data_IF_293163010443
#
_entry.id   IF_293163010443
#
_cell.length_a   1.000
_cell.length_b   1.000
_cell.length_c   1.000
_cell.angle_alpha   90.00
_cell.angle_beta   90.00
_cell.angle_gamma   90.00
#
_symmetry.space_group_name_H-M   'P 1'
#
loop_
_entity.id
_entity.type
_entity.pdbx_description
1 polymer ?
#
# COMPACT_ATOMS: atom_id res chain seq x y z
N UNK A 1 14.72 17.54 -11.96
CA UNK A 1 14.27 18.75 -12.74
C UNK A 1 12.18 17.96 -11.92
N UNK A 2 12.00 18.97 -11.82
CA UNK A 2 10.27 19.20 -11.16
C UNK A 2 9.64 20.23 -11.99
N UNK A 3 8.33 19.93 -12.49
CA UNK A 3 7.46 20.80 -12.86
C UNK A 3 6.68 21.47 -11.59
N UNK A 4 6.97 21.10 -10.45
CA UNK A 4 6.20 22.05 -9.16
C UNK A 4 7.10 22.86 -8.94
N UNK A 5 6.11 23.95 -8.73
CA UNK A 5 6.74 25.43 -8.38
C UNK A 5 6.95 25.16 -7.23
N UNK A 6 7.56 26.09 -6.39
CA UNK A 6 8.27 26.42 -5.12
C UNK A 6 7.46 26.68 -4.36
N UNK A 7 6.28 27.74 -4.71
CA UNK A 7 5.48 27.91 -3.83
C UNK A 7 4.53 26.99 -3.07
N UNK A 8 4.32 25.43 -3.77
CA UNK A 8 3.59 24.68 -3.43
C UNK A 8 4.55 23.65 -2.54
N UNK A 9 5.48 23.56 -2.91
CA UNK A 9 6.48 22.71 -2.39
C UNK A 9 7.95 22.63 -2.01
N UNK A 10 8.22 23.18 -0.28
CA UNK A 10 9.05 24.09 -0.24
C UNK A 10 10.65 22.96 -1.15
N UNK A 11 11.53 23.19 -0.72
CA UNK A 11 12.65 22.09 -1.58
C UNK A 11 12.67 21.31 0.02
N UNK A 12 12.93 20.97 0.75
CA UNK A 12 13.01 20.32 1.60
C UNK A 12 12.00 19.16 1.35
N UNK A 13 10.90 19.58 1.24
CA UNK A 13 9.58 18.53 0.92
C UNK A 13 9.67 17.73 -0.74
N UNK A 14 10.53 18.01 -1.34
CA UNK A 14 10.90 17.31 -2.72
C UNK A 14 11.02 15.99 -2.90
N UNK A 15 12.42 16.00 -1.58
CA UNK A 15 13.01 14.66 -1.28
C UNK A 15 12.09 13.58 -0.85
N UNK A 16 11.33 14.49 0.26
CA UNK A 16 10.10 13.10 0.29
C UNK A 16 9.07 13.18 -0.29
N UNK A 17 8.34 13.72 -1.25
CA UNK A 17 7.68 13.22 -2.63
C UNK A 17 8.86 12.24 -3.14
N UNK A 18 9.77 12.32 -3.56
CA UNK A 18 10.65 11.46 -4.27
C UNK A 18 10.55 10.06 -3.56
N UNK A 19 10.62 10.08 -2.71
CA UNK A 19 10.53 8.59 -1.66
C UNK A 19 8.96 7.68 -2.29
N UNK A 20 7.97 8.21 -2.43
CA UNK A 20 6.70 7.75 -3.35
C UNK A 20 7.45 6.99 -4.85
N UNK A 21 8.23 7.95 -5.42
CA UNK A 21 8.52 6.93 -6.63
C UNK A 21 9.27 5.38 -5.92
N UNK A 22 10.04 5.49 -5.18
CA UNK A 22 10.07 4.17 -4.55
C UNK A 22 9.38 3.12 -3.64
N UNK A 23 8.26 3.71 -3.09
CA UNK A 23 6.80 3.17 -2.68
C UNK A 23 6.39 2.42 -3.90
N UNK A 24 6.10 3.19 -5.07
CA UNK A 24 5.42 2.71 -6.09
C UNK A 24 6.19 1.36 -6.53
N UNK A 25 7.95 1.37 -6.99
CA UNK A 25 8.53 0.23 -7.04
C UNK A 25 8.17 -0.64 -6.29
N UNK A 26 8.49 -0.94 -5.02
CA UNK A 26 8.11 -2.05 -3.57
C UNK A 26 6.94 -2.31 -4.45
N UNK A 27 6.03 -2.06 -4.53
CA UNK A 27 4.68 -2.27 -4.75
C UNK A 27 4.52 -3.21 -6.24
N UNK A 28 5.24 -2.48 -7.03
CA UNK A 28 5.36 -3.58 -8.49
C UNK A 28 6.58 -4.90 -8.15
N UNK A 29 7.79 -4.74 -7.21
CA UNK A 29 8.51 -5.74 -6.81
C UNK A 29 7.21 -6.87 -5.96
N UNK A 30 6.83 -6.40 -5.12
CA UNK A 30 5.56 -7.35 -4.54
C UNK A 30 4.68 -7.63 -5.38
N UNK A 31 4.27 -7.25 -6.61
CA UNK A 31 3.20 -7.35 -7.70
C UNK A 31 3.49 -8.50 -8.07
N UNK A 32 4.74 -8.81 -8.46
CA UNK A 32 5.68 -9.63 -9.93
C UNK A 32 6.21 -10.97 -8.60
N UNK A 33 6.14 -10.82 -7.40
CA UNK A 33 6.71 -11.88 -6.74
C UNK A 33 5.58 -12.34 -5.86
N UNK A 34 4.13 -12.02 -6.12
CA UNK A 34 2.92 -12.10 -5.27
C UNK A 34 2.04 -13.26 -6.91
N UNK A 35 1.90 -12.32 -7.71
CA UNK A 35 1.20 -13.08 -8.98
C UNK A 35 2.02 -13.83 -9.76
N UNK A 36 2.99 -14.21 -9.94
CA UNK A 36 4.11 -14.84 -10.75
C UNK A 36 3.63 -14.24 -12.61
N UNK A 37 3.76 -13.25 -12.27
CA UNK A 37 3.19 -12.80 -13.78
C UNK A 37 4.19 -12.96 -14.41
N UNK A 38 5.22 -13.11 -14.56
CA UNK A 38 6.60 -13.43 -15.18
C UNK A 38 6.17 -15.61 -15.94
N UNK A 39 5.07 -15.60 -15.03
CA UNK A 39 5.01 -17.06 -16.14
C UNK A 39 3.68 -17.44 -16.75
N UNK A 40 3.28 -17.34 -17.93
CA UNK A 40 2.33 -17.22 -18.68
C UNK A 40 2.18 -18.57 -19.44
N UNK A 41 1.57 -19.10 -19.64
CA UNK A 41 1.30 -20.40 -20.92
C UNK A 41 0.88 -20.15 -21.61
N UNK A 42 1.03 -20.96 -22.74
CA UNK A 42 0.47 -20.17 -24.25
C UNK A 42 -0.96 -20.52 -24.13
N UNK A 43 -1.98 -18.89 -23.92
CA UNK A 43 -3.38 -18.94 -24.35
C UNK A 43 -3.87 -17.93 -25.24
N UNK A 44 -4.86 -17.62 -25.98
CA UNK A 44 -5.66 -16.95 -26.53
C UNK A 44 -5.45 -15.51 -25.36
N UNK A 45 -4.92 -14.51 -26.66
CA UNK A 45 -5.07 -13.45 -26.30
C UNK A 45 -5.76 -12.67 -25.03
N UNK A 46 -7.12 -12.90 -25.80
CA UNK A 46 -8.26 -12.54 -24.87
C UNK A 46 -8.22 -13.27 -23.22
N UNK A 47 -8.03 -14.40 -23.51
CA UNK A 47 -7.91 -15.08 -22.07
C UNK A 47 -6.70 -14.51 -21.37
N UNK A 48 -5.59 -14.78 -21.75
CA UNK A 48 -3.99 -13.69 -21.11
C UNK A 48 -4.87 -12.45 -20.33
N UNK A 49 -5.40 -11.55 -21.18
CA UNK A 49 -6.19 -9.80 -20.65
C UNK A 49 -6.61 -10.45 -19.79
N UNK A 50 -8.24 -10.88 -20.09
CA UNK A 50 -8.66 -11.65 -18.65
C UNK A 50 -8.06 -11.65 -18.18
N UNK A 51 -7.21 -12.84 -17.61
CA UNK A 51 -6.15 -13.31 -16.42
C UNK A 51 -5.92 -11.94 -15.95
N UNK A 52 -4.85 -10.97 -16.58
CA UNK A 52 -4.41 -9.69 -16.35
C UNK A 52 -4.96 -8.94 -15.79
N UNK A 53 -6.35 -8.84 -16.09
CA UNK A 53 -6.87 -7.77 -15.63
C UNK A 53 -7.46 -7.80 -13.88
N UNK A 54 -8.26 -9.30 -14.04
CA UNK A 54 -8.17 -10.18 -12.72
C UNK A 54 -7.37 -10.06 -11.79
N UNK A 55 -5.83 -10.31 -12.39
CA UNK A 55 -4.48 -10.41 -11.30
C UNK A 55 -4.91 -8.73 -10.90
N UNK A 56 -4.86 -8.11 -11.45
CA UNK A 56 -4.77 -6.28 -11.31
C UNK A 56 -5.62 -5.68 -10.46
N UNK A 57 -7.18 -6.22 -10.43
CA UNK A 57 -8.00 -6.33 -9.86
C UNK A 57 -8.39 -6.55 -8.70
N UNK A 58 -7.74 -7.86 -8.27
CA UNK A 58 -7.13 -8.73 -7.11
C UNK A 58 -6.36 -8.02 -6.29
N UNK A 59 -4.78 -7.10 -7.04
CA UNK A 59 -3.93 -6.61 -6.43
C UNK A 59 -4.13 -5.27 -6.02
N UNK A 60 -5.25 -4.45 -6.52
CA UNK A 60 -5.81 -3.06 -5.72
C UNK A 60 -6.58 -3.57 -4.91
N UNK A 61 -7.38 -4.33 -4.94
CA UNK A 61 -8.07 -4.74 -3.62
C UNK A 61 -7.47 -5.10 -2.49
N UNK A 62 -6.17 -6.33 -2.41
CA UNK A 62 -5.59 -6.48 -1.48
C UNK A 62 -4.20 -5.66 -1.00
N UNK A 63 -4.04 -4.38 -2.03
CA UNK A 63 -3.45 -3.42 -1.85
C UNK A 63 -3.87 -2.49 -1.07
N UNK A 64 -5.55 -2.00 -1.27
CA UNK A 64 -6.15 -1.01 -0.33
C UNK A 64 -6.56 -1.81 1.18
N UNK A 65 -6.98 -3.18 0.99
CA UNK A 65 -6.91 -3.52 2.57
C UNK A 65 -5.79 -3.87 3.39
N UNK A 66 -4.61 -4.20 2.48
CA UNK A 66 -3.52 -3.87 3.13
C UNK A 66 -2.88 -2.78 3.50
N UNK A 67 -3.24 -1.73 3.07
CA UNK A 67 -3.22 0.10 3.58
C UNK A 67 -3.53 0.63 4.55
N UNK A 68 -5.19 -0.08 4.83
CA UNK A 68 -6.50 0.12 5.49
C UNK A 68 -5.89 -0.68 6.96
N UNK A 69 -5.34 -1.54 6.80
CA UNK A 69 -4.88 -2.83 8.17
C UNK A 69 -3.38 -2.07 8.85
N UNK A 70 -2.47 -1.51 8.24
CA UNK A 70 -1.87 -0.77 8.68
C UNK A 70 -1.69 0.65 9.52
N UNK A 71 -2.68 1.15 8.05
CA UNK A 71 -2.89 2.56 9.00
C UNK A 71 -3.50 2.19 10.38
N UNK A 72 -4.85 1.27 10.61
CA UNK A 72 -5.35 1.11 11.94
C UNK A 72 -4.55 0.78 13.13
N UNK A 73 -3.37 -0.04 12.42
CA UNK A 73 -2.16 -0.63 13.39
C UNK A 73 -1.17 0.70 13.60
N UNK A 74 -0.98 1.36 13.07
CA UNK A 74 -0.26 2.41 13.33
C UNK A 74 -1.07 3.80 14.06
N UNK A 75 -2.81 3.59 14.07
CA UNK A 75 -3.37 4.86 15.04
C UNK A 75 -3.89 3.83 16.11
N UNK A 76 -3.92 2.65 16.48
CA UNK A 76 -4.26 1.87 17.69
C UNK A 76 -2.66 1.16 18.35
N UNK A 77 -1.49 1.20 18.06
CA UNK A 77 -0.58 0.81 18.48
C UNK A 77 0.47 1.59 18.16
N UNK A 78 0.78 2.66 17.42
CA UNK A 78 2.23 3.14 17.21
C UNK A 78 3.15 2.10 16.73
N UNK A 79 2.62 1.14 15.59
CA UNK A 79 3.96 0.48 15.34
C UNK A 79 3.77 0.23 13.70
N UNK A 80 4.75 0.45 13.21
CA UNK A 80 4.66 0.21 11.78
C UNK A 80 5.82 -0.56 11.86
N UNK A 81 4.74 -1.28 10.51
CA UNK A 81 4.65 -2.44 9.46
C UNK A 81 5.32 -2.32 8.18
N UNK A 82 6.70 -2.66 7.35
CA UNK A 82 6.43 -3.02 6.25
C UNK A 82 6.11 -3.53 5.22
N UNK A 83 5.74 -3.56 4.08
CA UNK A 83 4.40 -3.97 3.47
C UNK A 83 4.99 -5.19 3.23
N UNK A 84 6.10 -5.58 2.85
CA UNK A 84 6.67 -7.57 2.20
C UNK A 84 6.39 -7.48 3.21
N UNK A 85 6.63 -7.74 4.72
CA UNK A 85 6.05 -8.58 6.01
C UNK A 85 4.89 -8.87 6.16
N UNK A 86 4.16 -7.18 6.12
CA UNK A 86 2.60 -7.83 6.28
C UNK A 86 2.12 -8.81 4.95
N UNK A 87 2.47 -8.66 4.25
CA UNK A 87 2.16 -9.81 3.12
C UNK A 87 2.91 -11.34 3.30
N UNK A 88 3.68 -11.21 3.81
CA UNK A 88 4.48 -12.72 4.30
C UNK A 88 3.59 -13.61 5.10
N UNK A 89 3.07 -12.41 6.11
CA UNK A 89 2.46 -12.94 6.98
C UNK A 89 0.85 -13.07 6.34
N UNK A 90 0.23 -12.36 5.94
CA UNK A 90 -0.83 -12.42 5.34
C UNK A 90 -1.41 -13.85 4.12
N UNK A 91 -0.24 -14.03 3.83
CA UNK A 91 0.54 -15.53 3.01
C UNK A 91 0.13 -16.64 3.90
N UNK A 92 0.86 -16.32 4.72
CA UNK A 92 0.88 -17.79 5.96
C UNK A 92 -0.13 -17.82 6.61
N UNK A 93 -1.14 -17.14 6.64
CA UNK A 93 -2.39 -16.48 7.70
C UNK A 93 -3.63 -16.95 6.84
N UNK A 94 -3.43 -16.66 5.51
CA UNK A 94 -4.95 -16.35 4.41
C UNK A 94 -5.60 -17.97 4.50
N UNK A 95 -4.98 -19.09 4.76
CA UNK A 95 -5.83 -20.07 4.83
C UNK A 95 -6.72 -19.77 6.14
N UNK A 96 -6.07 -19.41 7.45
CA UNK A 96 -7.20 -19.55 8.97
C UNK A 96 -8.09 -17.78 8.51
N UNK A 97 -7.47 -16.87 7.73
CA UNK A 97 -8.03 -15.62 7.06
C UNK A 97 -9.80 -16.52 6.68
N UNK A 98 -9.33 -17.40 5.31
CA UNK A 98 -10.27 -18.00 5.14
C UNK A 98 -11.31 -18.72 5.70
N UNK A 99 -10.77 -19.32 6.61
CA UNK A 99 -11.99 -19.96 7.44
C UNK A 99 -12.40 -19.42 8.65
N UNK A 100 -11.78 -18.12 8.55
CA UNK A 100 -12.48 -17.55 9.86
C UNK A 100 -13.99 -16.50 9.50
N UNK A 101 -13.15 -16.10 8.18
CA UNK A 101 -14.31 -15.31 7.65
C UNK A 101 -15.61 -16.01 7.38
N UNK A 102 -15.27 -17.54 6.82
CA UNK A 102 -16.69 -18.21 7.06
C UNK A 102 -17.73 -18.24 8.25
N UNK A 103 -16.92 -17.63 9.75
CA UNK A 103 -17.34 -17.82 10.64
C UNK A 103 -17.93 -16.39 11.64
N UNK A 104 -16.42 -15.73 11.91
CA UNK A 104 -17.31 -14.02 12.12
C UNK A 104 -16.30 -13.11 12.04
N UNK A 105 -16.33 -12.05 11.05
CA UNK A 105 -15.20 -11.04 10.46
C UNK A 105 -14.79 -10.22 11.86
N UNK A 106 -15.49 -10.07 12.84
CA UNK A 106 -14.99 -8.73 13.73
C UNK A 106 -13.63 -9.74 14.91
N UNK A 107 -14.05 -11.19 14.89
CA UNK A 107 -12.65 -11.70 16.08
C UNK A 107 -11.33 -11.65 15.44
N UNK A 108 -11.54 -12.15 13.96
CA UNK A 108 -10.47 -11.81 13.25
C UNK A 108 -9.36 -10.64 13.14
N UNK A 109 -10.08 -9.55 12.49
CA UNK A 109 -9.32 -8.94 13.21
C UNK A 109 -8.66 -8.47 14.10
N UNK A 110 -9.18 -8.53 15.01
CA UNK A 110 -8.44 -9.04 16.21
C UNK A 110 -7.09 -9.57 16.20
N UNK A 111 -7.07 -10.25 15.96
CA UNK A 111 -6.44 -12.13 16.13
C UNK A 111 -5.39 -11.74 15.06
N UNK A 112 -5.94 -10.95 13.53
CA UNK A 112 -5.12 -10.85 12.12
C UNK A 112 -3.58 -9.55 12.89
N UNK A 113 -4.18 -8.60 13.56
CA UNK A 113 -3.75 -7.46 14.23
C UNK A 113 -2.81 -7.73 15.30
N UNK A 114 -3.44 -8.54 16.29
CA UNK A 114 -2.20 -9.39 17.11
C UNK A 114 -1.48 -9.91 16.64
N UNK A 115 -1.72 -10.74 15.11
CA UNK A 115 0.21 -11.66 14.37
C UNK A 115 0.70 -10.60 14.14
N UNK A 116 -0.04 -9.73 13.57
CA UNK A 116 0.96 -8.42 12.91
C UNK A 116 1.58 -7.56 13.86
N UNK A 117 1.40 -7.62 14.96
CA UNK A 117 1.71 -6.70 16.11
C UNK A 117 2.61 -7.39 16.52
N UNK A 118 3.06 -8.68 17.19
CA UNK A 118 3.91 -9.74 17.45
C UNK A 118 4.69 -10.09 16.11
N UNK A 119 4.74 -10.35 15.33
CA UNK A 119 5.72 -10.40 14.23
C UNK A 119 6.32 -9.43 13.44
N UNK A 120 5.79 -8.50 13.29
CA UNK A 120 5.71 -7.71 12.19
C UNK A 120 6.57 -6.29 12.25
N UNK A 121 7.10 -5.85 14.09
CA UNK A 121 7.91 -4.85 14.14
C UNK A 121 9.18 -4.86 13.03
N UNK A 122 8.85 -3.57 12.00
CA UNK A 122 9.97 -2.21 11.21
C UNK A 122 10.99 -1.81 12.28
N UNK A 123 11.78 -1.43 11.75
CA UNK A 123 13.02 -0.40 12.84
C UNK A 123 12.54 0.83 12.35
N UNK A 124 12.13 2.07 12.87
CA UNK A 124 11.86 2.93 12.80
C UNK A 124 13.34 4.26 13.13
N UNK A 125 13.99 4.53 12.08
CA UNK A 125 14.79 5.52 12.49
C UNK A 125 14.03 7.13 12.94
N UNK A 126 14.47 7.39 14.16
CA UNK A 126 14.66 8.55 14.48
C UNK A 126 14.94 10.14 13.56
N UNK A 127 13.83 10.97 13.48
CA UNK A 127 13.49 12.02 12.18
C UNK A 127 13.01 11.20 10.92
N UNK A 128 12.87 9.97 10.83
CA UNK A 128 12.30 9.96 9.08
C UNK A 128 11.05 10.11 9.29
N UNK A 129 9.91 10.41 8.39
CA UNK A 129 8.45 10.96 8.57
C UNK A 129 8.48 8.83 7.76
N UNK A 130 7.23 8.64 8.48
CA UNK A 130 6.05 7.30 7.87
C UNK A 130 5.79 7.43 6.60
N UNK A 131 5.46 6.02 5.76
CA UNK A 131 4.72 6.09 4.58
C UNK A 131 3.47 7.12 4.52
N UNK A 132 2.58 7.25 6.08
CA UNK A 132 1.46 7.34 5.95
C UNK A 132 1.32 8.92 5.95
N UNK A 133 2.46 9.52 6.66
CA UNK A 133 3.02 11.14 6.48
C UNK A 133 2.93 11.22 5.08
N UNK A 134 4.06 10.97 4.68
CA UNK A 134 4.20 11.15 3.30
C UNK A 134 2.79 11.09 2.09
N UNK A 135 2.01 10.34 2.45
CA UNK A 135 1.25 9.94 1.84
C UNK A 135 -0.09 11.01 2.14
N UNK A 136 -0.19 11.72 3.08
CA UNK A 136 -0.90 12.66 3.32
C UNK A 136 -0.24 13.76 3.15
N UNK A 137 0.89 14.12 2.76
CA UNK A 137 1.37 15.67 2.30
C UNK A 137 1.40 14.83 0.82
N UNK A 138 1.08 14.64 0.35
CA UNK A 138 0.71 14.16 -1.59
C UNK A 138 -0.85 14.32 -1.33
N UNK A 139 -1.61 14.17 -0.60
CA UNK A 139 -2.91 14.27 -1.13
C UNK A 139 -3.28 16.20 -0.69
N UNK A 140 -2.58 16.25 0.35
CA UNK A 140 -2.60 18.07 0.59
C UNK A 140 -2.42 18.42 -0.95
N UNK A 141 -1.52 18.34 -1.41
CA UNK A 141 -0.58 18.69 -2.32
C UNK A 141 -1.53 18.63 -3.80
N UNK A 142 -2.19 18.08 -3.94
CA UNK A 142 -3.46 17.25 -5.45
C UNK A 142 -4.95 18.49 -4.65
N UNK A 143 -5.29 18.35 -3.50
CA UNK A 143 -6.01 19.23 -2.95
C UNK A 143 -6.23 20.74 -3.06
N UNK A 144 -4.91 21.32 -2.76
CA UNK A 144 -4.36 22.48 -3.60
C UNK A 144 -4.42 22.83 -5.04
N UNK A 145 -3.97 21.87 -5.51
CA UNK A 145 -4.35 21.73 -6.96
C UNK A 145 -5.91 21.73 -7.91
N UNK A 146 -6.29 21.14 -7.16
CA UNK A 146 -7.62 20.83 -7.70
C UNK A 146 -8.28 22.18 -7.36
N UNK A 147 -8.14 22.98 -5.93
CA UNK A 147 -9.04 24.23 -5.30
C UNK A 147 -8.50 25.29 -6.18
N UNK A 148 -7.32 25.32 -6.68
CA UNK A 148 -7.14 26.52 -7.63
C UNK A 148 -7.70 26.43 -9.18
N UNK A 149 -7.55 25.49 -9.58
CA UNK A 149 -8.09 24.90 -10.73
C UNK A 149 -9.46 25.09 -10.86
N UNK A 150 -10.30 24.62 -9.99
CA UNK A 150 -11.73 25.20 -9.58
C UNK A 150 -12.05 26.85 -9.24
N UNK A 151 -10.77 27.27 -9.18
CA UNK A 151 -10.85 28.88 -8.91
C UNK A 151 -10.40 30.06 -9.99
N UNK A 152 -9.88 29.64 -11.30
CA UNK A 152 -9.24 29.67 -12.64
C UNK A 152 -9.96 29.31 -13.63
N UNK A 153 -11.44 28.91 -13.33
CA UNK A 153 -12.44 28.60 -14.18
C UNK A 153 -13.54 29.18 -13.58
#
# INVERSE_FOLDING_TARGET
MTNIPWEWVPMERVHELYTLRWQIEIVFKMWKSLFKIDHYRNVKQERLECQLYGKLIAIFLFSSTLFKMRQLLLQKKKRELSEYKAIGMIQDYLYLLYQAIQKNTQEITKILIHLLQKNGRKSHRYEKKTVFDIWVLSMNIVDLENKRKLHNL
#
